data_IF_486587613690
#
_entry.id   IF_486587613690
#
_cell.length_a   1.000
_cell.length_b   1.000
_cell.length_c   1.000
_cell.angle_alpha   90.00
_cell.angle_beta   90.00
_cell.angle_gamma   90.00
#
_symmetry.space_group_name_H-M   'P 1'
#
loop_
_entity.id
_entity.type
_entity.pdbx_description
1 polymer ?
#
# COMPACT_ATOMS: atom_id res chain seq x y z
N UNK A 1 -20.80 10.42 3.54
CA UNK A 1 -20.44 11.93 2.53
C UNK A 1 -19.03 12.05 2.43
N UNK A 2 -18.27 11.57 1.45
CA UNK A 2 -17.36 11.00 1.04
C UNK A 2 -16.29 11.98 0.82
N UNK A 3 -15.14 12.15 0.77
CA UNK A 3 -14.24 13.36 0.45
C UNK A 3 -14.00 14.16 -0.68
N UNK A 4 -14.04 12.51 -1.82
CA UNK A 4 -13.68 12.67 -3.19
C UNK A 4 -14.92 13.79 -3.56
N UNK A 5 -16.28 14.45 -3.23
CA UNK A 5 -17.13 14.94 -4.12
C UNK A 5 -16.87 16.25 -3.21
N UNK A 6 -15.89 16.63 -2.19
CA UNK A 6 -15.46 18.03 -1.63
C UNK A 6 -14.84 19.23 -2.70
N UNK A 7 -13.79 18.37 -3.40
CA UNK A 7 -13.11 18.97 -4.41
C UNK A 7 -13.62 19.38 -5.40
N UNK A 8 -14.40 18.79 -6.12
CA UNK A 8 -14.97 19.23 -7.07
C UNK A 8 -16.22 20.36 -7.23
N UNK A 9 -15.90 21.29 -6.34
CA UNK A 9 -16.54 22.94 -6.07
C UNK A 9 -15.62 23.89 -7.72
N UNK A 10 -15.58 23.99 -8.10
CA UNK A 10 -15.42 24.78 -9.57
C UNK A 10 -16.33 26.08 -8.84
N UNK A 11 -15.93 27.20 -9.17
CA UNK A 11 -16.28 28.46 -8.67
C UNK A 11 -16.69 28.86 -10.12
N UNK A 12 -18.31 29.53 -9.96
CA UNK A 12 -19.09 29.54 -11.52
C UNK A 12 -18.78 30.34 -12.19
N UNK A 13 -17.72 30.06 -13.23
CA UNK A 13 -17.73 31.35 -14.28
C UNK A 13 -16.85 31.08 -15.01
N UNK A 14 -17.48 30.30 -16.25
CA UNK A 14 -17.23 30.32 -17.40
C UNK A 14 -18.52 29.78 -18.30
N UNK A 15 -19.28 30.06 -18.95
CA UNK A 15 -20.32 29.19 -19.62
C UNK A 15 -19.29 28.19 -20.79
N UNK A 16 -18.99 27.34 -20.60
CA UNK A 16 -18.41 26.42 -21.64
C UNK A 16 -19.34 25.74 -22.73
N UNK A 17 -19.30 25.56 -23.67
CA UNK A 17 -20.49 25.20 -24.82
C UNK A 17 -20.32 23.59 -24.25
N UNK A 18 -21.62 23.32 -23.42
CA UNK A 18 -21.93 22.17 -23.21
C UNK A 18 -22.39 21.21 -24.86
N UNK A 19 -22.09 20.55 -25.01
CA UNK A 19 -22.67 19.63 -26.34
C UNK A 19 -23.45 18.99 -25.58
N UNK A 20 -24.71 19.38 -25.92
CA UNK A 20 -25.87 18.63 -25.85
C UNK A 20 -25.85 17.11 -26.80
N UNK A 21 -25.32 16.01 -25.81
CA UNK A 21 -25.34 14.89 -25.99
C UNK A 21 -26.85 14.44 -25.64
N UNK A 22 -27.43 13.98 -26.43
CA UNK A 22 -29.19 13.21 -26.34
C UNK A 22 -28.88 12.21 -25.03
N UNK A 23 -30.10 12.28 -24.35
CA UNK A 23 -29.53 11.73 -22.97
C UNK A 23 -29.63 9.91 -23.62
N UNK A 24 -28.75 9.09 -23.81
CA UNK A 24 -28.74 7.77 -24.04
C UNK A 24 -28.01 7.91 -22.20
N UNK A 25 -29.21 7.33 -21.40
CA UNK A 25 -28.94 6.57 -20.22
C UNK A 25 -27.64 5.90 -20.34
N UNK A 26 -26.45 6.07 -20.42
CA UNK A 26 -25.25 5.82 -20.20
C UNK A 26 -25.35 5.78 -18.76
N UNK A 27 -25.89 4.25 -18.31
CA UNK A 27 -25.80 3.77 -16.73
C UNK A 27 -24.35 3.98 -16.37
N UNK A 28 -24.19 4.72 -15.99
CA UNK A 28 -22.62 4.98 -14.87
C UNK A 28 -22.54 3.40 -14.76
N UNK A 29 -21.30 3.07 -15.12
CA UNK A 29 -20.70 1.49 -14.55
C UNK A 29 -19.70 1.56 -13.38
N UNK A 30 -21.01 1.39 -12.00
CA UNK A 30 -20.22 2.13 -10.62
C UNK A 30 -19.95 0.49 -10.37
N UNK A 31 -18.54 -0.03 -10.05
CA UNK A 31 -18.48 -1.37 -9.22
C UNK A 31 -18.62 -1.11 -8.04
N UNK A 32 -19.91 -1.01 -7.17
CA UNK A 32 -20.01 -1.33 -5.62
C UNK A 32 -19.37 -1.96 -5.20
N UNK A 33 -19.53 -3.27 -5.58
CA UNK A 33 -18.30 -4.29 -3.94
C UNK A 33 -18.14 -5.80 -5.40
N UNK A 34 -16.90 -5.96 -4.99
CA UNK A 34 -16.29 -7.07 -5.49
C UNK A 34 -15.95 -8.11 -4.60
N UNK A 35 -16.96 -9.20 -4.83
CA UNK A 35 -16.86 -10.30 -3.49
C UNK A 35 -15.71 -11.39 -4.17
N UNK A 36 -14.77 -11.96 -3.31
CA UNK A 36 -14.22 -13.56 -3.37
C UNK A 36 -15.51 -14.12 -3.10
N UNK A 37 -15.33 -15.24 -3.72
CA UNK A 37 -16.16 -16.86 -3.36
C UNK A 37 -15.55 -17.23 -2.56
N UNK A 38 -14.87 -16.79 -1.85
CA UNK A 38 -13.94 -17.48 -0.38
C UNK A 38 -14.65 -16.92 0.96
N UNK A 39 -15.39 -17.03 1.63
CA UNK A 39 -15.58 -16.75 2.83
C UNK A 39 -14.81 -16.46 3.72
N UNK A 40 -13.47 -16.47 3.81
CA UNK A 40 -12.68 -16.02 4.27
C UNK A 40 -12.18 -14.62 3.98
N UNK A 41 -11.90 -13.76 5.29
CA UNK A 41 -11.11 -12.66 5.41
C UNK A 41 -9.91 -13.16 4.60
N UNK A 42 -9.49 -13.47 4.05
CA UNK A 42 -7.36 -13.60 3.45
C UNK A 42 -7.57 -11.87 3.77
N UNK A 43 -7.11 -11.28 4.63
CA UNK A 43 -6.41 -9.84 4.76
C UNK A 43 -4.82 -10.57 4.21
N UNK A 44 -4.22 -9.75 3.13
CA UNK A 44 -3.64 -9.66 1.83
C UNK A 44 -1.84 -9.21 2.82
N UNK A 45 -1.99 -10.51 3.35
CA UNK A 45 -0.60 -10.65 4.12
C UNK A 45 0.20 -11.37 3.89
N UNK A 46 1.30 -11.12 3.21
CA UNK A 46 2.35 -11.56 2.88
C UNK A 46 4.09 -12.05 3.77
N UNK A 47 4.20 -12.75 3.36
CA UNK A 47 5.59 -13.46 4.58
C UNK A 47 7.43 -12.31 3.60
N UNK A 48 7.35 -11.75 4.00
CA UNK A 48 8.54 -11.07 3.65
C UNK A 48 10.41 -11.04 3.75
N UNK A 49 11.27 -11.41 3.52
CA UNK A 49 12.80 -11.77 4.55
C UNK A 49 13.03 -10.15 4.65
N UNK A 50 12.94 -9.53 5.59
CA UNK A 50 13.69 -8.35 6.31
C UNK A 50 14.71 -8.71 6.74
N UNK A 51 16.50 -8.23 6.75
CA UNK A 51 17.44 -8.49 7.07
C UNK A 51 17.48 -10.08 7.82
N UNK A 52 17.13 -10.84 6.74
CA UNK A 52 17.12 -12.35 6.79
C UNK A 52 16.17 -13.04 8.17
N UNK A 53 15.17 -11.81 8.00
CA UNK A 53 13.98 -12.15 9.16
C UNK A 53 12.70 -12.64 8.48
N UNK A 54 11.68 -13.51 8.56
CA UNK A 54 10.85 -13.27 7.69
C UNK A 54 9.77 -13.24 8.68
N UNK A 55 9.02 -11.53 7.95
CA UNK A 55 7.99 -10.67 8.84
C UNK A 55 6.89 -10.82 8.29
N UNK A 56 5.74 -11.06 8.30
CA UNK A 56 4.61 -11.75 7.82
C UNK A 56 3.91 -9.33 7.21
N UNK A 57 3.91 -9.15 6.11
CA UNK A 57 3.35 -7.94 6.36
C UNK A 57 2.01 -7.54 5.62
N UNK A 58 1.54 -6.91 5.96
CA UNK A 58 0.37 -6.50 5.50
C UNK A 58 0.67 -5.53 3.48
N UNK A 59 0.28 -6.20 2.71
CA UNK A 59 0.25 -5.31 1.33
C UNK A 59 -0.57 -3.80 1.54
N UNK A 60 -0.42 -2.84 1.95
CA UNK A 60 -0.70 -1.37 2.04
C UNK A 60 -0.70 -0.71 1.02
N UNK A 61 -1.59 -0.41 -0.40
CA UNK A 61 -1.25 0.28 -1.26
C UNK A 61 -1.83 1.76 -0.83
N UNK A 62 -2.16 2.08 0.24
CA UNK A 62 -2.86 3.56 0.49
C UNK A 62 -1.65 4.01 1.28
N UNK A 63 -0.83 3.50 2.45
CA UNK A 63 0.27 3.83 3.14
C UNK A 63 1.94 4.41 2.00
N UNK A 64 2.19 5.18 2.58
CA UNK A 64 3.14 6.23 2.02
C UNK A 64 4.46 5.37 2.41
N UNK A 65 4.52 5.05 3.56
CA UNK A 65 5.56 4.43 4.26
C UNK A 65 5.47 3.12 4.82
N UNK A 66 7.01 1.88 4.94
CA UNK A 66 6.34 0.65 4.86
C UNK A 66 6.61 0.78 6.96
N UNK A 67 5.62 0.19 8.06
CA UNK A 67 5.90 0.16 9.24
C UNK A 67 6.33 -1.01 9.85
N UNK A 68 7.04 -1.26 10.92
CA UNK A 68 7.76 -2.39 11.45
C UNK A 68 7.31 -2.05 12.64
N UNK A 69 6.49 -3.44 13.48
CA UNK A 69 6.51 -2.86 15.09
C UNK A 69 7.39 -3.26 15.81
N UNK A 70 8.12 -2.51 17.13
CA UNK A 70 8.84 -2.65 17.69
C UNK A 70 9.52 -3.94 17.67
N UNK A 71 8.47 -5.08 18.26
CA UNK A 71 8.85 -6.39 18.29
C UNK A 71 9.04 -7.15 17.39
N UNK A 72 8.67 -7.02 15.76
CA UNK A 72 9.45 -7.32 15.31
C UNK A 72 10.18 -6.92 14.98
N UNK A 73 11.32 -5.91 15.33
CA UNK A 73 12.09 -5.01 14.46
C UNK A 73 13.21 -5.45 15.97
N UNK A 74 13.40 -5.96 17.05
CA UNK A 74 13.84 -6.55 18.49
C UNK A 74 14.26 -7.82 17.96
N UNK A 75 13.26 -8.75 17.42
CA UNK A 75 13.33 -9.97 17.15
C UNK A 75 14.27 -10.39 16.08
N UNK A 76 14.54 -9.69 15.02
CA UNK A 76 15.34 -9.10 13.61
C UNK A 76 16.86 -9.85 14.42
N UNK A 77 17.25 -10.78 13.77
CA UNK A 77 18.80 -11.34 14.22
C UNK A 77 19.55 -9.79 13.42
N UNK A 78 19.83 -9.70 12.84
CA UNK A 78 20.11 -8.29 11.86
C UNK A 78 19.35 -7.39 11.62
N UNK A 79 20.01 -6.15 12.70
CA UNK A 79 19.27 -5.24 12.16
C UNK A 79 20.07 -3.66 12.60
N UNK A 80 19.97 -2.76 11.36
CA UNK A 80 21.05 -1.40 11.31
C UNK A 80 20.15 -0.55 12.44
N UNK A 81 21.10 0.23 12.84
CA UNK A 81 21.09 1.04 14.23
C UNK A 81 19.80 1.93 13.76
N UNK A 82 18.90 2.53 14.56
CA UNK A 82 17.81 3.41 14.53
C UNK A 82 18.27 4.79 14.92
N UNK A 83 17.80 5.42 14.02
CA UNK A 83 18.32 7.30 13.73
C UNK A 83 17.15 7.58 14.31
N UNK A 84 16.91 8.64 15.06
CA UNK A 84 16.05 9.93 15.02
C UNK A 84 15.48 10.18 13.53
N UNK A 85 14.06 10.30 13.45
CA UNK A 85 13.31 10.75 12.26
C UNK A 85 12.46 11.50 12.82
N UNK A 86 12.12 12.86 11.69
CA UNK A 86 11.33 14.07 12.21
C UNK A 86 10.25 13.81 11.54
N UNK A 87 9.88 12.41 10.59
CA UNK A 87 8.56 12.34 10.09
C UNK A 87 7.52 12.28 11.23
N UNK A 88 6.29 12.66 10.64
CA UNK A 88 4.93 12.50 11.29
C UNK A 88 4.41 11.72 10.71
N UNK A 89 3.87 10.15 10.80
CA UNK A 89 3.23 9.23 10.70
C UNK A 89 1.92 9.62 11.28
N UNK A 90 0.69 9.30 10.17
CA UNK A 90 -0.60 9.41 10.87
C UNK A 90 -1.23 8.45 9.94
N UNK A 91 -2.40 7.66 10.44
CA UNK A 91 -3.50 6.67 9.47
C UNK A 91 -4.10 7.32 8.98
N UNK A 92 -5.17 6.44 8.25
CA UNK A 92 -5.97 6.89 7.49
C UNK A 92 -7.13 8.04 8.21
N UNK A 93 -7.46 8.00 9.34
CA UNK A 93 -8.48 8.88 10.09
C UNK A 93 -7.43 10.23 10.66
N UNK A 94 -6.21 10.57 10.32
CA UNK A 94 -5.31 11.63 10.94
C UNK A 94 -4.86 11.32 12.06
N UNK A 95 -5.07 10.22 12.94
CA UNK A 95 -4.34 9.88 14.06
C UNK A 95 -3.39 9.40 14.13
N UNK A 96 -2.19 9.84 14.88
CA UNK A 96 -0.73 10.00 14.90
C UNK A 96 -0.61 8.58 15.45
N UNK A 97 0.25 7.89 14.82
CA UNK A 97 1.25 6.69 14.71
C UNK A 97 2.74 6.78 15.67
N UNK A 98 2.78 6.60 16.65
CA UNK A 98 4.07 6.78 17.72
C UNK A 98 5.04 5.96 17.02
N UNK A 99 6.20 6.44 16.23
CA UNK A 99 7.44 5.71 15.75
C UNK A 99 8.42 5.85 16.32
N UNK A 100 9.47 4.66 16.63
CA UNK A 100 10.59 4.78 17.52
C UNK A 100 11.42 5.49 16.97
N UNK A 101 11.80 5.43 15.77
CA UNK A 101 13.42 5.89 14.67
C UNK A 101 13.05 5.35 13.27
N UNK A 102 13.84 5.74 12.60
CA UNK A 102 13.52 4.82 11.27
C UNK A 102 15.22 4.05 11.15
N UNK A 103 15.19 2.75 10.11
CA UNK A 103 16.31 2.03 9.79
C UNK A 103 16.42 1.97 8.42
N UNK A 104 17.56 1.68 7.69
CA UNK A 104 17.24 0.63 6.79
C UNK A 104 17.39 -0.55 7.16
N UNK A 105 16.80 -0.93 5.81
CA UNK A 105 16.47 -2.48 5.81
C UNK A 105 16.40 -2.99 4.00
N UNK A 106 16.88 -4.34 4.20
CA UNK A 106 16.66 -4.96 2.94
C UNK A 106 15.57 -5.53 2.94
N UNK A 107 14.73 -5.66 1.86
CA UNK A 107 13.71 -6.76 1.66
C UNK A 107 13.99 -7.31 0.93
N UNK A 108 13.33 -8.86 1.09
CA UNK A 108 13.21 -9.86 -0.61
C UNK A 108 11.93 -10.48 -0.53
N UNK A 109 11.37 -10.60 -1.60
CA UNK A 109 10.27 -11.62 -1.67
C UNK A 109 10.17 -12.33 -2.87
N UNK A 110 9.57 -13.29 -2.36
CA UNK A 110 9.82 -14.37 -3.58
C UNK A 110 11.41 -14.45 -4.59
N UNK A 111 12.01 -14.94 -3.61
CA UNK A 111 13.51 -15.54 -4.79
C UNK A 111 12.88 -16.15 -6.01
N UNK A 112 13.53 -15.15 -7.14
CA UNK A 112 13.05 -15.75 -8.57
C UNK A 112 14.70 -16.66 -8.67
N UNK A 113 14.16 -17.97 -9.26
CA UNK A 113 15.07 -18.99 -9.15
C UNK A 113 15.70 -18.39 -10.41
N UNK A 114 17.17 -18.38 -9.68
CA UNK A 114 18.45 -17.97 -10.68
C UNK A 114 18.25 -18.39 -12.09
N UNK A 115 18.32 -17.85 -12.82
CA UNK A 115 18.41 -18.60 -14.35
C UNK A 115 19.79 -18.72 -14.71
N UNK A 116 20.97 -18.85 -13.86
CA UNK A 116 22.17 -19.17 -14.78
C UNK A 116 22.72 -20.40 -14.17
N UNK A 117 21.93 -21.62 -13.79
CA UNK A 117 22.28 -23.15 -13.70
C UNK A 117 22.30 -24.02 -14.53
N UNK A 118 21.50 -23.43 -15.51
CA UNK A 118 20.58 -24.19 -16.68
C UNK A 118 21.57 -24.08 -18.22
N UNK A 119 23.13 -23.98 -18.02
CA UNK A 119 23.69 -24.57 -18.85
C UNK A 119 25.23 -24.36 -18.77
N UNK A 120 24.78 -25.78 -18.37
CA UNK A 120 26.27 -26.93 -18.28
C UNK A 120 25.93 -28.26 -18.44
N UNK A 121 25.46 -29.02 -19.13
CA UNK A 121 25.48 -30.01 -19.54
C UNK A 121 25.14 -30.40 -21.06
N UNK A 122 26.65 -30.30 -21.88
CA UNK A 122 26.35 -30.84 -23.49
C UNK A 122 27.58 -31.46 -23.82
#
# INVERSE_FOLDING_TARGET
MNHYAKCCKAAPKQKVHTVDEEAEDEEEFIVDEVHTSTSEKEEWVVPVEVNETIIPFKLDTGAQVNLVSWEHYKAMTKKSKMHPVKIKVTGYTGERVPVKGGCVATFRYKKTPDKSTAADRG
#
